data_IF_736626078958
#
_entry.id   IF_736626078958
#
_cell.length_a   1.000
_cell.length_b   1.000
_cell.length_c   1.000
_cell.angle_alpha   90.00
_cell.angle_beta   90.00
_cell.angle_gamma   90.00
#
_symmetry.space_group_name_H-M   'P 1'
#
loop_
_entity.id
_entity.type
_entity.pdbx_description
1 polymer ?
#
# COMPACT_ATOMS: atom_id res chain seq x y z
N UNK A 1 -1.97 -5.19 -4.50
CA UNK A 1 -3.20 -4.78 -3.75
C UNK A 1 -2.15 -4.35 -2.23
N UNK A 2 -2.56 -3.27 -1.65
CA UNK A 2 -2.01 -3.04 -0.56
C UNK A 2 -2.49 -3.41 0.98
N UNK A 3 -3.67 -4.03 1.16
CA UNK A 3 -4.09 -4.97 2.13
C UNK A 3 -3.15 -5.55 2.45
N UNK A 4 -2.50 -6.40 1.39
CA UNK A 4 -1.01 -7.45 2.53
C UNK A 4 -0.48 -6.91 2.66
N UNK A 5 0.25 -5.82 2.56
CA UNK A 5 1.21 -5.30 2.87
C UNK A 5 1.03 -4.62 4.65
N UNK A 6 -0.21 -4.02 4.98
CA UNK A 6 -0.59 -3.40 6.09
C UNK A 6 -1.57 -4.62 7.00
N UNK A 7 -2.13 -5.52 6.35
CA UNK A 7 -3.02 -6.50 7.36
C UNK A 7 -2.61 -7.84 7.29
N UNK A 8 -1.88 -7.86 6.21
CA UNK A 8 -2.01 -9.67 5.70
C UNK A 8 -0.28 -9.91 6.09
N UNK A 9 0.71 -9.53 6.49
CA UNK A 9 2.31 -10.10 6.39
C UNK A 9 2.51 -9.16 7.60
N UNK A 10 3.26 -10.10 8.45
CA UNK A 10 3.44 -9.00 9.79
C UNK A 10 4.94 -8.44 9.29
N UNK A 11 5.37 -7.22 10.15
CA UNK A 11 6.05 -6.95 10.16
C UNK A 11 8.41 -7.48 10.75
N UNK A 12 9.03 -7.11 10.18
CA UNK A 12 9.32 -6.45 8.95
C UNK A 12 8.86 -7.29 7.98
N UNK A 13 8.61 -8.50 7.82
CA UNK A 13 8.52 -8.96 6.34
C UNK A 13 7.34 -8.81 4.93
N UNK A 14 6.63 -8.10 5.69
CA UNK A 14 5.53 -7.09 4.88
C UNK A 14 5.90 -6.43 3.51
N UNK A 15 7.07 -5.57 4.32
CA UNK A 15 7.87 -4.21 3.55
C UNK A 15 8.95 -5.51 2.82
N UNK A 16 9.83 -6.19 3.50
CA UNK A 16 10.39 -6.65 2.35
C UNK A 16 9.91 -8.00 1.70
N UNK A 17 8.95 -8.39 1.97
CA UNK A 17 8.17 -8.89 0.87
C UNK A 17 7.50 -8.15 -0.51
N UNK A 18 7.00 -6.86 -0.08
CA UNK A 18 6.06 -5.82 -0.93
C UNK A 18 8.00 -5.80 -2.01
N UNK A 19 9.03 -5.11 -1.65
CA UNK A 19 9.91 -4.56 -2.40
C UNK A 19 10.38 -5.82 -3.09
N UNK A 20 10.67 -7.15 -2.52
CA UNK A 20 10.62 -8.25 -3.59
C UNK A 20 10.13 -8.66 -4.87
N UNK A 21 8.89 -8.26 -4.50
CA UNK A 21 7.49 -8.56 -5.70
C UNK A 21 7.81 -7.22 -6.65
N UNK A 22 7.86 -6.12 -6.36
CA UNK A 22 8.37 -5.03 -6.93
C UNK A 22 9.26 -5.58 -8.13
N UNK A 23 10.70 -5.25 -7.70
CA UNK A 23 11.88 -6.12 -8.23
C UNK A 23 11.53 -7.33 -9.16
N UNK A 24 10.68 -8.55 -8.88
CA UNK A 24 10.83 -9.47 -9.43
C UNK A 24 10.02 -8.84 -10.77
N UNK A 25 9.11 -8.13 -10.51
CA UNK A 25 8.20 -7.56 -11.82
C UNK A 25 8.95 -6.72 -13.01
N UNK A 26 10.05 -5.71 -11.93
CA UNK A 26 10.92 -4.95 -12.83
C UNK A 26 12.02 -6.02 -13.56
N UNK A 27 12.12 -6.88 -12.89
CA UNK A 27 13.34 -8.08 -13.70
C UNK A 27 12.30 -9.03 -14.93
N UNK A 28 11.09 -8.89 -14.76
CA UNK A 28 10.41 -9.42 -15.96
C UNK A 28 10.26 -8.27 -16.96
N UNK A 29 10.86 -7.09 -17.15
CA UNK A 29 10.38 -6.15 -17.80
C UNK A 29 9.20 -5.29 -17.90
N UNK A 30 8.28 -5.49 -16.38
CA UNK A 30 7.63 -4.22 -16.51
C UNK A 30 7.21 -3.82 -15.79
N UNK A 31 6.55 -2.70 -15.29
CA UNK A 31 6.70 -1.44 -14.03
C UNK A 31 5.24 -2.10 -13.47
N UNK A 32 5.79 -1.95 -11.93
CA UNK A 32 4.67 -1.93 -10.99
C UNK A 32 4.42 -0.91 -10.48
N UNK A 33 2.68 -1.39 -10.30
CA UNK A 33 2.08 0.05 -9.62
C UNK A 33 1.68 0.11 -8.49
N UNK A 34 1.53 -0.68 -6.84
CA UNK A 34 1.62 -0.48 -5.81
C UNK A 34 0.53 0.73 -6.02
N UNK A 35 -0.78 0.16 -4.69
CA UNK A 35 -2.04 1.20 -4.52
C UNK A 35 -2.37 1.30 -3.65
N UNK A 36 -2.36 2.62 -2.93
CA UNK A 36 -2.70 2.85 -1.37
C UNK A 36 -3.52 4.25 -1.56
N UNK A 37 -4.21 4.48 -0.11
CA UNK A 37 -4.76 5.48 0.27
C UNK A 37 -3.65 6.86 1.23
N UNK A 38 -3.27 7.76 0.86
CA UNK A 38 -2.06 8.18 1.60
C UNK A 38 -2.83 9.59 1.79
N UNK A 39 -3.30 10.37 2.90
CA UNK A 39 -3.78 11.25 3.04
C UNK A 39 -4.63 11.31 2.65
N UNK A 40 -5.49 10.37 2.33
CA UNK A 40 -6.85 10.60 1.56
C UNK A 40 -6.50 10.85 -0.06
N UNK A 41 -5.58 10.65 -0.64
CA UNK A 41 -5.21 10.42 -1.75
C UNK A 41 -5.28 9.30 -2.09
N UNK A 42 -5.78 8.98 -3.53
CA UNK A 42 -5.38 7.16 -4.15
C UNK A 42 -4.08 7.56 -5.07
N UNK A 43 -3.42 7.08 -4.74
CA UNK A 43 -1.95 6.69 -5.38
C UNK A 43 -1.66 5.58 -6.15
N UNK A 44 -1.16 5.41 -7.40
CA UNK A 44 -1.12 4.92 -8.45
C UNK A 44 0.33 4.64 -8.51
N UNK A 45 0.83 3.59 -8.24
CA UNK A 45 2.50 3.58 -7.72
C UNK A 45 2.89 4.58 -6.90
N UNK A 46 3.17 3.42 -5.57
CA UNK A 46 4.02 4.14 -4.59
C UNK A 46 5.70 4.53 -4.89
N UNK A 47 6.10 5.45 -3.75
CA UNK A 47 8.02 5.42 -3.99
C UNK A 47 8.51 4.07 -2.91
N UNK A 48 9.40 3.81 -2.94
CA UNK A 48 9.96 3.32 -1.85
C UNK A 48 9.47 3.51 -0.01
N UNK A 49 9.92 4.75 -0.41
CA UNK A 49 9.60 5.84 0.91
C UNK A 49 7.87 5.32 1.89
N UNK A 50 6.94 5.56 0.34
CA UNK A 50 5.93 5.60 0.57
C UNK A 50 5.10 4.43 1.45
N UNK A 51 5.25 3.24 0.49
CA UNK A 51 5.53 2.35 0.89
C UNK A 51 6.07 1.37 2.20
N UNK A 52 7.36 2.17 2.59
CA UNK A 52 7.77 1.58 3.88
C UNK A 52 6.78 2.99 5.04
N UNK A 53 6.69 4.18 4.82
CA UNK A 53 5.71 4.83 5.67
C UNK A 53 4.22 3.89 5.83
N UNK A 54 3.67 3.27 4.68
CA UNK A 54 2.38 2.58 4.87
C UNK A 54 3.00 1.63 5.54
N UNK A 55 4.40 0.52 5.07
CA UNK A 55 4.03 -0.66 5.85
C UNK A 55 4.57 -0.57 7.48
N UNK A 56 5.05 0.46 7.83
CA UNK A 56 5.54 0.89 9.33
C UNK A 56 4.35 1.57 10.41
N UNK A 57 3.59 2.44 9.71
CA UNK A 57 2.34 2.86 10.00
C UNK A 57 1.08 2.38 11.28
N UNK A 58 1.40 2.46 12.15
CA UNK A 58 0.47 1.70 13.12
C UNK A 58 -1.61 2.34 12.44
N UNK A 59 -2.05 3.37 12.17
CA UNK A 59 -2.81 3.63 11.47
C UNK A 59 -2.74 3.89 10.30
N UNK A 60 -3.45 2.45 9.58
CA UNK A 60 -3.94 2.42 8.30
C UNK A 60 -5.55 1.90 8.49
N UNK A 61 -5.97 2.05 7.95
CA UNK A 61 -7.31 1.59 7.74
C UNK A 61 -7.74 0.48 6.69
N UNK A 62 -8.05 -0.77 6.24
CA UNK A 62 -8.33 -1.83 5.52
C UNK A 62 -9.36 -1.32 4.14
N UNK A 63 -9.59 -0.97 3.35
CA UNK A 63 -10.39 -0.03 2.28
C UNK A 63 -10.90 -0.97 1.10
N UNK A 64 -12.21 -1.51 1.45
CA UNK A 64 -12.74 -1.93 -0.16
C UNK A 64 -13.50 -0.74 -0.66
N UNK A 65 -14.25 -1.33 -1.61
CA UNK A 65 -14.75 -0.16 -2.52
C UNK A 65 -15.74 0.86 -1.50
N UNK A 66 -16.58 0.59 -1.20
CA UNK A 66 -17.62 1.05 -0.07
C UNK A 66 -16.80 1.71 1.22
N UNK A 67 -15.19 1.75 1.44
CA UNK A 67 -14.86 2.32 2.52
C UNK A 67 -14.40 3.75 1.66
N UNK A 68 -13.84 3.75 0.52
CA UNK A 68 -13.14 4.60 -0.33
C UNK A 68 -13.35 6.02 -0.17
N UNK A 69 -14.48 6.36 -0.87
CA UNK A 69 -15.21 7.84 -0.05
C UNK A 69 -15.35 8.39 0.65
N UNK A 70 -15.32 7.52 1.58
CA UNK A 70 -15.14 7.88 3.46
C UNK A 70 -13.42 8.32 3.73
N UNK A 71 -12.88 7.37 3.61
CA UNK A 71 -10.94 7.64 3.56
C UNK A 71 -10.75 8.34 3.01
N UNK A 72 -10.70 8.84 1.98
CA UNK A 72 -10.76 9.54 0.71
C UNK A 72 -11.28 11.28 2.04
N UNK A 73 -12.40 11.21 2.02
CA UNK A 73 -12.95 12.78 3.06
C UNK A 73 -12.06 13.26 4.31
N UNK A 74 -11.88 12.05 5.12
CA UNK A 74 -11.03 12.05 5.91
C UNK A 74 -9.23 11.97 6.30
N UNK A 75 -8.89 11.99 4.78
CA UNK A 75 -7.61 12.12 4.89
C UNK A 75 -6.68 10.97 5.24
N UNK A 76 -7.41 9.61 5.38
CA UNK A 76 -6.71 8.57 5.65
C UNK A 76 -5.63 7.69 5.31
N UNK A 77 -5.13 7.16 5.65
CA UNK A 77 -4.01 5.98 5.09
C UNK A 77 -4.87 4.88 5.28
N UNK A 78 -4.73 4.22 3.85
CA UNK A 78 -5.34 2.83 3.68
C UNK A 78 -4.61 1.98 3.00
N UNK A 79 -4.80 0.07 3.26
CA UNK A 79 -4.28 -0.96 2.42
C UNK A 79 -5.98 -0.59 1.14
N UNK A 80 -5.56 -1.20 0.35
CA UNK A 80 -6.61 -1.13 -0.63
C UNK A 80 -7.10 -2.86 -0.70
N UNK A 81 -8.19 -3.05 -0.68
CA UNK A 81 -8.52 -4.83 -1.52
C UNK A 81 -8.52 -4.96 -2.35
#
# INVERSE_FOLDING_TARGET
ETAILTHGLPRPSNIETCLKIEQIIRENGSIPATIAILNGRIKVGLTQTELEQLGSSNNVEKASRRDLPYLISRHAFAGTT
#
